data_IF_400640539257
#
_entry.id   IF_400640539257
#
_cell.length_a   1.000
_cell.length_b   1.000
_cell.length_c   1.000
_cell.angle_alpha   90.00
_cell.angle_beta   90.00
_cell.angle_gamma   90.00
#
_symmetry.space_group_name_H-M   'P 1'
#
loop_
_entity.id
_entity.type
_entity.pdbx_description
1 polymer ?
#
# COMPACT_ATOMS: atom_id res chain seq x y z
N UNK A 1 -2.24 -22.15 22.77
CA UNK A 1 -3.16 -21.42 21.34
C UNK A 1 -1.90 -21.07 20.84
N UNK A 2 -1.62 -20.90 19.57
CA UNK A 2 -0.75 -20.40 18.78
C UNK A 2 -0.80 -18.83 18.58
N UNK A 3 0.58 -18.19 19.19
CA UNK A 3 0.59 -16.85 18.93
C UNK A 3 0.13 -16.23 17.81
N UNK A 4 -0.91 -15.52 17.32
CA UNK A 4 -1.08 -14.89 16.14
C UNK A 4 -0.74 -13.13 16.01
N UNK A 5 -0.11 -13.10 15.10
CA UNK A 5 0.47 -11.75 14.88
C UNK A 5 0.09 -10.69 13.28
N UNK A 6 -0.61 -9.56 14.04
CA UNK A 6 -0.32 -8.94 13.36
C UNK A 6 0.73 -7.64 12.95
N UNK A 7 1.66 -7.88 11.47
CA UNK A 7 2.76 -7.54 11.38
C UNK A 7 2.52 -6.28 10.63
N UNK A 8 3.07 -4.99 11.00
CA UNK A 8 3.51 -4.10 9.88
C UNK A 8 5.55 -4.08 9.36
N UNK A 9 5.51 -4.12 8.27
CA UNK A 9 6.89 -3.97 7.92
C UNK A 9 7.29 -2.88 7.02
N UNK A 10 7.73 -2.28 7.35
CA UNK A 10 8.59 -0.94 6.56
C UNK A 10 9.89 -1.61 5.83
N UNK A 11 9.74 -1.19 4.68
CA UNK A 11 11.07 -2.34 3.58
C UNK A 11 11.55 -0.60 2.86
N UNK A 12 12.42 -0.41 3.01
CA UNK A 12 13.39 1.05 2.16
C UNK A 12 14.65 0.19 1.49
N UNK A 13 15.42 0.44 0.83
CA UNK A 13 16.45 0.63 0.07
C UNK A 13 17.65 0.04 0.81
N UNK A 14 17.76 1.05 2.43
CA UNK A 14 19.10 0.56 2.78
C UNK A 14 18.38 -0.23 4.12
N UNK A 15 17.28 -0.19 4.82
CA UNK A 15 17.18 -0.96 6.16
C UNK A 15 15.70 -1.52 5.75
N UNK A 16 15.51 -2.22 7.27
CA UNK A 16 14.31 -2.89 6.90
C UNK A 16 13.32 -2.69 8.98
N UNK A 17 12.13 -2.50 8.63
CA UNK A 17 11.77 -1.65 10.38
C UNK A 17 10.64 -3.28 10.59
N UNK A 18 10.16 -3.77 11.68
CA UNK A 18 9.72 -4.52 11.49
C UNK A 18 8.49 -3.75 12.98
N UNK A 19 7.07 -3.76 13.28
CA UNK A 19 5.99 -3.86 14.33
C UNK A 19 5.31 -4.93 14.25
N UNK A 20 4.33 -5.37 15.35
CA UNK A 20 3.63 -5.80 15.84
C UNK A 20 2.64 -5.51 16.33
N UNK A 21 1.32 -5.69 16.16
CA UNK A 21 0.11 -5.21 17.38
C UNK A 21 0.35 -5.91 18.48
N UNK A 22 0.51 -5.26 19.59
CA UNK A 22 0.40 -5.79 21.14
C UNK A 22 -1.08 -5.91 21.64
N UNK A 23 -2.43 -6.51 21.82
CA UNK A 23 -3.19 -6.38 22.05
C UNK A 23 -3.39 -6.05 23.53
N UNK A 24 -2.22 -6.33 24.07
CA UNK A 24 -2.36 -5.43 25.97
C UNK A 24 -2.43 -4.51 25.61
N UNK A 25 -1.50 -3.77 24.94
CA UNK A 25 -1.33 -2.13 25.23
C UNK A 25 -2.11 -1.78 23.80
N UNK A 26 -2.77 -2.43 22.95
CA UNK A 26 -3.79 -1.61 21.59
C UNK A 26 -2.93 -0.68 21.29
N UNK A 27 -1.82 -1.41 20.29
CA UNK A 27 -0.49 -0.23 20.20
C UNK A 27 0.45 -0.77 19.43
N UNK A 28 0.44 -0.67 18.30
CA UNK A 28 1.86 -0.83 17.74
C UNK A 28 3.30 -0.98 18.31
N UNK A 29 4.03 -2.20 18.53
CA UNK A 29 5.38 -2.18 19.27
C UNK A 29 6.39 -2.50 18.12
N UNK A 30 7.33 -1.69 18.79
CA UNK A 30 8.59 -1.66 17.31
C UNK A 30 9.17 -3.32 17.73
N UNK A 31 9.94 -3.88 16.69
CA UNK A 31 10.66 -5.23 17.34
C UNK A 31 12.13 -4.76 16.72
N UNK A 32 13.10 -4.97 18.34
CA UNK A 32 14.54 -5.17 17.93
C UNK A 32 15.02 -5.99 17.72
N UNK A 33 15.96 -6.37 16.36
CA UNK A 33 16.40 -7.15 15.96
C UNK A 33 17.53 -8.19 16.99
N UNK A 34 18.47 -7.26 17.51
CA UNK A 34 19.33 -7.26 18.75
C UNK A 34 18.58 -7.53 20.47
N UNK A 35 18.81 -8.33 21.12
CA UNK A 35 18.81 -8.39 22.31
C UNK A 35 19.48 -7.48 23.32
N UNK A 36 18.93 -6.26 24.06
CA UNK A 36 19.71 -5.68 24.81
C UNK A 36 19.72 -4.18 24.03
N UNK A 37 19.57 -4.23 22.62
CA UNK A 37 19.87 -2.70 21.92
C UNK A 37 18.57 -2.23 21.19
N UNK A 38 18.52 -0.64 21.54
CA UNK A 38 17.53 -0.43 20.91
C UNK A 38 17.52 -0.10 19.49
N UNK A 39 18.10 -0.85 18.94
CA UNK A 39 17.99 -1.13 17.53
C UNK A 39 16.83 -1.69 16.39
N UNK A 40 16.33 -0.38 15.94
CA UNK A 40 14.88 -1.30 15.38
C UNK A 40 14.88 -1.38 13.38
N UNK A 41 16.30 -0.20 13.28
CA UNK A 41 16.51 -0.42 11.81
C UNK A 41 17.33 -1.24 11.50
N UNK A 42 16.55 -2.30 10.58
CA UNK A 42 17.65 -3.08 10.53
C UNK A 42 17.93 -3.26 9.25
N UNK A 43 19.73 -3.39 9.00
CA UNK A 43 20.28 -3.14 7.72
C UNK A 43 20.15 -4.24 7.01
N UNK A 44 20.18 -3.81 5.65
CA UNK A 44 19.18 -4.84 4.20
C UNK A 44 20.50 -5.40 3.76
N UNK A 45 21.15 -6.49 4.86
CA UNK A 45 22.08 -7.69 4.53
C UNK A 45 22.00 -8.92 4.90
N UNK A 46 22.57 -9.80 3.86
CA UNK A 46 22.54 -11.06 4.35
C UNK A 46 23.58 -11.54 4.58
N UNK A 47 24.06 -12.48 5.47
CA UNK A 47 25.54 -13.51 5.42
C UNK A 47 25.49 -14.73 5.73
N UNK A 48 25.56 -15.48 4.81
CA UNK A 48 25.62 -16.62 4.51
C UNK A 48 27.29 -17.32 5.53
N UNK A 49 27.06 -18.44 6.44
CA UNK A 49 28.25 -18.61 7.14
C UNK A 49 28.44 -19.92 6.47
N UNK A 50 29.85 -20.32 5.98
CA UNK A 50 30.07 -21.68 5.81
C UNK A 50 30.41 -22.45 6.78
N UNK A 51 31.01 -21.86 7.63
CA UNK A 51 31.10 -23.19 9.27
C UNK A 51 29.89 -23.44 9.66
N UNK A 52 28.77 -22.44 10.22
CA UNK A 52 27.30 -22.84 10.50
C UNK A 52 26.40 -23.31 9.29
N UNK A 53 26.51 -23.22 8.15
CA UNK A 53 25.63 -23.47 7.40
C UNK A 53 24.28 -22.57 7.21
N UNK A 54 24.28 -21.77 7.99
CA UNK A 54 23.38 -20.94 8.31
C UNK A 54 23.33 -19.36 7.05
N UNK A 55 21.98 -19.18 7.30
CA UNK A 55 21.93 -17.73 6.63
C UNK A 55 21.41 -16.59 7.95
N UNK A 56 22.23 -15.47 8.35
CA UNK A 56 21.99 -14.36 9.19
C UNK A 56 21.12 -13.24 8.21
N UNK A 57 20.31 -12.13 8.82
CA UNK A 57 19.96 -11.20 8.36
C UNK A 57 20.25 -9.85 8.76
N UNK A 58 20.27 -9.02 8.72
CA UNK A 58 20.16 -7.41 8.98
C UNK A 58 21.40 -7.05 10.51
N UNK A 59 20.84 -7.06 11.36
CA UNK A 59 21.77 -6.99 13.01
C UNK A 59 22.96 -7.89 12.88
N UNK A 60 22.38 -9.44 12.93
CA UNK A 60 22.76 -10.84 13.62
C UNK A 60 23.72 -10.60 11.97
N UNK A 61 23.51 -10.48 10.77
CA UNK A 61 24.47 -11.02 9.98
C UNK A 61 25.89 -9.89 9.85
N UNK A 62 25.08 -8.42 10.09
CA UNK A 62 26.53 -7.40 10.42
C UNK A 62 27.35 -8.32 11.81
N UNK A 63 26.63 -9.05 12.84
CA UNK A 63 27.77 -9.17 13.89
C UNK A 63 28.10 -10.77 13.58
N UNK A 64 27.47 -11.64 12.87
CA UNK A 64 28.04 -12.70 12.21
C UNK A 64 29.47 -12.37 11.72
N UNK A 65 29.47 -11.92 10.62
CA UNK A 65 30.50 -11.70 9.21
C UNK A 65 31.78 -11.20 9.91
N UNK A 66 31.99 -10.81 11.52
CA UNK A 66 32.90 -10.56 12.31
C UNK A 66 33.78 -11.51 12.83
N UNK A 67 32.44 -12.69 13.14
CA UNK A 67 33.17 -13.55 13.66
C UNK A 67 32.73 -14.80 13.06
N UNK A 68 32.39 -15.09 12.23
CA UNK A 68 32.24 -16.46 11.20
C UNK A 68 33.21 -16.12 9.72
N UNK A 69 33.15 -17.37 8.81
CA UNK A 69 33.96 -16.85 7.51
C UNK A 69 32.82 -17.29 6.93
N UNK A 70 32.25 -16.47 5.73
CA UNK A 70 31.20 -16.63 4.84
C UNK A 70 30.79 -16.08 3.74
N UNK A 71 29.99 -14.97 3.52
CA UNK A 71 29.73 -14.54 2.35
C UNK A 71 28.63 -13.57 2.77
N UNK A 72 28.91 -12.08 2.57
CA UNK A 72 28.54 -11.01 2.66
C UNK A 72 27.48 -10.30 1.35
N UNK A 73 26.29 -10.41 1.40
CA UNK A 73 25.28 -10.10 0.28
C UNK A 73 24.90 -8.82 0.87
N UNK A 74 25.20 -7.44 0.00
CA UNK A 74 24.49 -6.37 0.17
C UNK A 74 23.89 -5.85 -0.98
N UNK A 75 23.76 -4.25 -1.21
CA UNK A 75 22.96 -4.15 -2.52
C UNK A 75 22.12 -4.89 -2.99
N UNK A 76 21.26 -5.76 -2.56
CA UNK A 76 19.81 -6.63 -2.76
C UNK A 76 18.98 -5.26 -3.61
N UNK A 77 18.85 -4.35 -3.05
CA UNK A 77 17.69 -3.22 -3.82
C UNK A 77 17.87 -2.97 -5.26
N UNK A 78 19.10 -2.89 -5.42
CA UNK A 78 19.87 -1.93 -6.59
C UNK A 78 20.54 -2.92 -7.71
N UNK A 79 20.03 -4.45 -7.02
CA UNK A 79 20.39 -5.18 -7.76
C UNK A 79 18.99 -6.03 -8.47
N UNK A 80 17.87 -5.89 -8.17
CA UNK A 80 16.95 -6.44 -8.11
C UNK A 80 16.26 -6.14 -10.03
N UNK A 81 15.94 -7.45 -10.39
CA UNK A 81 15.52 -7.92 -11.86
C UNK A 81 17.28 -8.43 -12.31
N UNK A 82 18.46 -8.00 -11.64
CA UNK A 82 19.45 -8.35 -12.44
C UNK A 82 19.40 -10.01 -13.02
N UNK A 83 20.12 -10.33 -13.62
CA UNK A 83 20.50 -11.58 -14.89
C UNK A 83 21.61 -12.61 -14.16
N UNK A 84 22.90 -11.49 -13.35
CA UNK A 84 23.81 -11.99 -12.62
C UNK A 84 23.63 -12.62 -11.07
N UNK A 85 23.78 -14.04 -11.19
CA UNK A 85 23.17 -14.25 -9.79
C UNK A 85 24.46 -14.17 -8.89
N UNK A 86 24.20 -14.48 -7.93
CA UNK A 86 25.14 -14.56 -6.46
C UNK A 86 25.62 -15.63 -6.62
N UNK A 87 26.64 -16.10 -6.26
CA UNK A 87 26.90 -17.47 -6.22
C UNK A 87 27.58 -17.89 -4.49
N UNK A 88 26.98 -18.54 -3.74
CA UNK A 88 27.01 -18.57 -2.48
C UNK A 88 27.37 -20.21 -2.05
N UNK A 89 28.51 -20.56 -2.19
CA UNK A 89 29.10 -22.03 -1.79
C UNK A 89 29.13 -22.77 -3.09
N UNK A 90 28.26 -23.54 -3.22
CA UNK A 90 27.64 -24.73 -4.64
C UNK A 90 26.70 -23.79 -5.27
N UNK A 91 25.72 -23.12 -4.33
CA UNK A 91 24.46 -22.80 -4.78
C UNK A 91 24.12 -21.10 -5.80
N UNK A 92 23.87 -21.15 -6.74
CA UNK A 92 23.50 -19.70 -7.46
C UNK A 92 21.76 -19.22 -7.20
N UNK A 93 22.09 -17.90 -6.94
CA UNK A 93 20.75 -16.94 -6.59
C UNK A 93 20.79 -16.15 -7.28
N UNK A 94 19.57 -15.81 -7.34
CA UNK A 94 18.51 -14.47 -8.14
C UNK A 94 18.65 -13.58 -7.40
N UNK A 95 19.04 -12.46 -7.66
CA UNK A 95 18.38 -11.21 -6.51
C UNK A 95 17.04 -10.89 -5.91
N UNK A 96 16.15 -11.31 -6.70
CA UNK A 96 14.98 -11.70 -6.21
C UNK A 96 14.76 -12.70 -5.34
N UNK A 97 15.39 -13.68 -5.35
CA UNK A 97 15.33 -14.83 -4.66
C UNK A 97 16.28 -14.40 -2.98
N UNK A 98 17.15 -13.84 -3.59
CA UNK A 98 17.93 -13.06 -2.01
C UNK A 98 17.10 -12.06 -1.29
N UNK A 99 16.85 -11.38 -2.01
CA UNK A 99 15.10 -10.42 -1.44
C UNK A 99 13.89 -10.87 -0.91
N UNK A 100 13.52 -12.51 -1.63
CA UNK A 100 12.62 -12.61 -0.80
C UNK A 100 12.88 -13.43 0.45
N UNK A 101 14.29 -14.24 0.40
CA UNK A 101 14.49 -15.03 1.32
C UNK A 101 14.85 -13.62 2.63
N UNK A 102 15.42 -12.43 2.36
CA UNK A 102 15.77 -11.58 3.14
C UNK A 102 14.29 -10.91 4.51
N UNK A 103 13.24 -10.59 3.61
CA UNK A 103 11.89 -10.58 3.98
C UNK A 103 11.81 -11.56 4.96
N UNK A 104 11.83 -12.76 4.68
CA UNK A 104 11.46 -14.05 4.90
C UNK A 104 12.14 -13.96 6.41
N UNK A 105 13.41 -14.02 6.51
CA UNK A 105 14.55 -14.56 7.65
C UNK A 105 13.98 -13.24 8.76
N UNK A 106 14.22 -11.65 8.19
CA UNK A 106 13.39 -11.31 9.24
C UNK A 106 12.39 -11.32 9.82
N UNK A 107 10.76 -11.74 9.18
CA UNK A 107 9.88 -12.68 10.02
C UNK A 107 10.40 -13.44 10.65
N UNK A 108 11.08 -14.26 10.25
CA UNK A 108 11.43 -15.55 10.83
C UNK A 108 12.28 -14.95 12.38
N UNK A 109 13.00 -14.26 12.32
CA UNK A 109 13.76 -14.04 13.67
C UNK A 109 12.61 -13.29 14.52
N UNK A 110 11.70 -12.57 14.45
CA UNK A 110 10.74 -12.15 15.32
C UNK A 110 9.74 -13.30 15.56
N UNK A 111 9.70 -14.11 14.73
CA UNK A 111 8.40 -15.18 15.27
C UNK A 111 9.36 -16.53 16.12
N UNK A 112 10.47 -16.55 15.84
CA UNK A 112 11.21 -17.78 16.68
C UNK A 112 11.37 -16.97 17.81
N UNK A 113 10.94 -15.71 18.53
CA UNK A 113 10.70 -15.98 19.79
C UNK A 113 9.90 -16.06 20.61
N UNK A 114 8.83 -16.62 19.72
CA UNK A 114 7.49 -16.83 20.58
C UNK A 114 7.12 -18.02 20.05
N UNK A 115 6.75 -19.41 20.57
CA UNK A 115 6.49 -20.98 20.87
C UNK A 115 5.28 -20.83 19.45
N UNK A 116 4.95 -21.69 18.28
CA UNK A 116 4.26 -22.02 17.68
C UNK A 116 3.63 -20.43 17.00
N UNK A 117 4.18 -19.50 16.97
CA UNK A 117 3.69 -18.01 16.17
C UNK A 117 3.79 -18.11 15.24
N UNK A 118 2.66 -17.75 14.48
CA UNK A 118 1.98 -17.66 13.17
C UNK A 118 1.59 -16.09 12.35
N UNK A 119 1.79 -15.86 11.14
CA UNK A 119 1.53 -14.77 10.88
C UNK A 119 0.07 -14.36 10.52
N UNK A 120 -0.62 -13.60 11.56
CA UNK A 120 -2.19 -13.60 10.96
C UNK A 120 -2.86 -12.79 9.98
N UNK A 121 -1.66 -11.39 9.52
CA UNK A 121 -1.60 -10.28 8.48
C UNK A 121 -0.12 -9.90 8.90
N UNK A 122 0.12 -9.92 7.51
CA UNK A 122 1.52 -8.64 7.27
C UNK A 122 1.17 -7.95 6.35
N UNK A 123 1.41 -6.63 6.50
CA UNK A 123 0.93 -5.53 5.87
C UNK A 123 2.87 -5.02 5.23
N UNK A 124 3.04 -4.63 4.63
CA UNK A 124 4.44 -4.11 4.16
C UNK A 124 4.17 -3.07 3.27
N UNK A 125 5.03 -2.09 3.47
CA UNK A 125 4.55 -0.38 3.34
C UNK A 125 6.32 -0.64 2.80
N UNK A 126 6.35 -0.07 1.58
CA UNK A 126 7.19 0.20 0.53
C UNK A 126 7.70 2.22 0.21
N UNK A 127 8.71 2.65 -0.40
CA UNK A 127 8.42 4.25 -0.38
C UNK A 127 7.46 4.52 -1.28
N UNK A 128 7.25 3.74 -2.70
CA UNK A 128 6.42 4.02 -3.76
C UNK A 128 6.09 2.87 -4.49
N UNK A 129 5.05 2.55 -5.15
CA UNK A 129 5.04 1.64 -6.47
C UNK A 129 6.03 1.08 -7.30
N UNK A 130 6.29 0.22 -6.88
CA UNK A 130 7.35 -0.54 -8.12
C UNK A 130 6.91 -2.14 -8.13
N UNK A 131 6.81 -1.56 -9.23
CA UNK A 131 6.24 -3.70 -9.95
C UNK A 131 6.79 -4.41 -9.89
N UNK A 132 8.55 -4.43 -9.74
CA UNK A 132 9.64 -5.67 -9.83
C UNK A 132 9.27 -6.04 -8.28
N UNK A 133 9.04 -4.86 -6.96
CA UNK A 133 8.76 -5.03 -5.69
C UNK A 133 7.68 -5.73 -5.36
N UNK A 134 6.86 -5.31 -6.22
CA UNK A 134 5.34 -5.76 -6.05
C UNK A 134 4.96 -7.01 -6.32
N UNK A 135 5.68 -7.60 -7.66
CA UNK A 135 6.02 -9.07 -7.99
C UNK A 135 6.62 -10.07 -7.31
N UNK A 136 7.54 -9.36 -6.46
CA UNK A 136 8.61 -10.58 -6.13
C UNK A 136 7.40 -10.68 -4.91
N UNK A 137 7.27 -9.79 -4.02
CA UNK A 137 6.65 -9.71 -2.64
C UNK A 137 5.08 -10.20 -3.03
N UNK A 138 4.54 -10.44 -4.20
CA UNK A 138 3.33 -10.98 -4.04
C UNK A 138 3.28 -12.79 -3.78
N UNK A 139 4.60 -13.40 -4.22
CA UNK A 139 4.63 -14.57 -4.06
C UNK A 139 5.33 -15.24 -2.61
N UNK A 140 5.57 -14.00 -1.91
CA UNK A 140 5.95 -14.21 -0.07
C UNK A 140 4.88 -14.88 1.11
N UNK A 141 3.55 -15.44 0.56
CA UNK A 141 2.64 -15.85 0.80
C UNK A 141 3.15 -17.57 1.10
N UNK A 142 3.76 -17.90 -0.02
CA UNK A 142 4.58 -19.31 -0.47
C UNK A 142 5.06 -19.71 0.77
N UNK A 143 6.43 -18.57 0.43
CA UNK A 143 7.54 -18.23 1.61
C UNK A 143 7.44 -18.56 2.87
N UNK A 144 5.97 -18.15 3.27
CA UNK A 144 5.52 -18.14 4.75
C UNK A 144 4.24 -18.94 5.11
N UNK A 145 4.19 -20.20 4.10
CA UNK A 145 2.87 -20.79 4.58
C UNK A 145 1.56 -20.13 4.63
N UNK A 146 1.18 -19.06 4.01
CA UNK A 146 0.15 -18.59 4.72
C UNK A 146 -0.84 -18.67 3.60
N UNK A 147 -2.07 -17.86 3.83
CA UNK A 147 -3.23 -17.57 2.47
C UNK A 147 -2.40 -16.25 2.18
N UNK A 148 -2.67 -16.21 0.80
CA UNK A 148 -2.34 -15.40 0.01
C UNK A 148 -2.99 -13.77 0.93
N UNK A 149 -3.91 -14.12 0.86
CA UNK A 149 -4.83 -12.43 1.88
C UNK A 149 -4.22 -12.16 2.96
N UNK A 150 -3.45 -13.06 3.40
CA UNK A 150 -2.51 -12.56 4.76
C UNK A 150 -1.62 -11.73 4.33
N UNK A 151 -0.81 -11.50 3.14
CA UNK A 151 0.04 -10.36 2.61
C UNK A 151 -0.41 -9.02 2.25
N UNK A 152 -0.58 -7.83 2.29
CA UNK A 152 -0.66 -6.74 1.54
C UNK A 152 0.83 -6.02 1.77
N UNK A 153 0.69 -5.27 0.53
CA UNK A 153 1.72 -4.22 -0.22
C UNK A 153 1.02 -2.76 -0.13
N UNK A 154 1.79 -2.12 0.52
CA UNK A 154 0.97 -0.71 0.65
C UNK A 154 2.32 0.63 0.97
N UNK A 155 1.90 1.77 0.52
CA UNK A 155 2.99 2.97 0.72
C UNK A 155 3.40 3.38 2.05
N UNK A 156 4.34 4.19 2.12
CA UNK A 156 5.22 4.87 3.26
C UNK A 156 3.59 5.75 3.38
N UNK A 157 3.73 6.35 2.07
CA UNK A 157 2.18 7.76 2.08
C UNK A 157 0.83 7.13 2.68
N UNK A 158 0.37 5.70 2.45
CA UNK A 158 -0.70 5.33 3.05
C UNK A 158 -0.49 4.84 4.49
N UNK A 159 0.87 3.94 4.70
CA UNK A 159 1.44 4.05 6.05
C UNK A 159 1.12 5.04 7.16
N UNK A 160 1.36 6.25 6.36
CA UNK A 160 1.92 7.57 7.43
C UNK A 160 0.24 7.84 7.83
N UNK A 161 -0.47 7.66 6.76
CA UNK A 161 -2.04 8.15 6.88
C UNK A 161 -2.32 7.19 7.85
N UNK A 162 -2.50 5.90 7.62
CA UNK A 162 -3.24 5.30 8.90
C UNK A 162 -2.26 5.30 10.40
N UNK A 163 -0.97 5.78 10.44
CA UNK A 163 -0.45 5.95 11.86
C UNK A 163 -1.08 7.45 12.26
N UNK A 164 -1.31 8.50 11.61
CA UNK A 164 -2.22 10.04 11.99
C UNK A 164 -3.17 9.99 12.45
N UNK A 165 -4.09 9.31 11.54
CA UNK A 165 -5.49 8.55 12.09
C UNK A 165 -5.66 7.71 12.98
N UNK A 166 -5.32 7.08 13.27
CA UNK A 166 -5.21 6.06 14.70
C UNK A 166 -4.84 6.87 15.58
N UNK A 167 -3.68 8.20 16.04
CA UNK A 167 -3.80 9.23 16.55
C UNK A 167 -4.59 9.95 17.12
N UNK A 168 -4.87 10.66 18.51
CA UNK A 168 -5.74 11.31 18.99
C UNK A 168 -6.23 12.43 17.97
N UNK A 169 -8.03 12.54 17.96
CA UNK A 169 -8.69 13.42 16.82
C UNK A 169 -7.96 14.78 16.88
N UNK A 170 -7.19 15.22 18.32
CA UNK A 170 -6.82 16.73 18.30
C UNK A 170 -5.60 16.90 17.39
N UNK A 171 -5.24 16.27 17.11
CA UNK A 171 -4.12 16.41 16.45
C UNK A 171 -4.09 16.26 14.78
N UNK A 172 -5.38 15.92 14.44
CA UNK A 172 -5.53 16.16 12.98
C UNK A 172 -7.26 16.92 12.56
N UNK A 173 -7.47 17.61 13.47
CA UNK A 173 -8.28 18.33 13.18
C UNK A 173 -8.30 19.50 11.88
N UNK A 174 -7.64 20.02 12.15
CA UNK A 174 -7.08 20.94 10.73
C UNK A 174 -6.08 19.83 10.06
N UNK A 175 -5.87 20.28 9.20
CA UNK A 175 -4.19 20.14 8.25
C UNK A 175 -3.30 19.53 9.37
N UNK A 176 -2.43 18.22 8.84
CA UNK A 176 -1.41 17.78 9.60
C UNK A 176 -0.60 17.55 8.29
N UNK A 177 1.16 18.01 9.22
CA UNK A 177 2.41 18.29 8.07
C UNK A 177 3.42 16.57 8.70
N UNK A 178 3.83 16.07 7.25
CA UNK A 178 4.22 15.06 8.07
C UNK A 178 5.59 15.70 6.75
N UNK A 179 6.90 15.47 7.34
CA UNK A 179 8.28 16.29 6.80
C UNK A 179 9.02 14.21 6.84
N UNK A 180 8.94 13.87 6.11
CA UNK A 180 10.36 12.61 5.52
C UNK A 180 11.32 12.98 4.73
N UNK A 181 12.73 13.16 5.78
CA UNK A 181 13.71 13.32 5.84
C UNK A 181 14.85 12.14 5.73
N UNK A 182 15.66 11.62 3.81
CA UNK A 182 16.25 10.26 3.91
C UNK A 182 17.52 10.80 3.19
N UNK A 183 17.87 9.88 2.82
CA UNK A 183 19.10 10.22 2.10
C UNK A 183 19.10 10.51 0.78
N UNK A 184 17.92 10.26 0.20
CA UNK A 184 17.50 10.87 -1.07
C UNK A 184 16.81 12.48 -0.94
N UNK A 185 16.86 13.10 0.25
CA UNK A 185 16.06 14.49 0.45
C UNK A 185 15.02 14.23 1.55
N UNK A 186 14.78 15.98 1.04
CA UNK A 186 13.18 16.29 2.17
C UNK A 186 12.37 15.99 1.57
N UNK A 187 11.13 15.33 1.57
CA UNK A 187 10.13 15.29 1.41
C UNK A 187 9.07 15.75 2.19
N UNK A 188 7.80 16.66 2.20
CA UNK A 188 7.12 16.67 2.48
C UNK A 188 5.63 16.96 2.05
N UNK A 189 4.94 16.45 3.30
CA UNK A 189 3.38 16.55 2.82
C UNK A 189 2.49 16.68 4.07
N UNK A 190 1.34 17.42 3.01
CA UNK A 190 -0.12 18.37 3.57
C UNK A 190 -0.95 17.08 3.40
N UNK A 191 -1.36 17.03 4.51
CA UNK A 191 -2.74 16.11 4.96
C UNK A 191 -3.83 16.88 4.65
N UNK A 192 -4.60 17.07 4.33
CA UNK A 192 -6.38 18.15 4.25
C UNK A 192 -7.24 17.16 4.34
N UNK A 193 -8.31 17.76 5.06
CA UNK A 193 -9.56 16.48 5.28
C UNK A 193 -10.58 17.71 5.02
N UNK A 194 -11.39 17.23 4.30
CA UNK A 194 -12.99 17.81 3.66
C UNK A 194 -14.11 17.13 4.19
N UNK A 195 -14.69 17.80 5.34
CA UNK A 195 -15.23 16.92 5.89
C UNK A 195 -17.29 17.56 5.16
N UNK A 196 -17.45 18.42 4.23
CA UNK A 196 -18.24 18.76 4.26
C UNK A 196 -19.08 17.99 3.28
N UNK A 197 -18.71 16.19 3.46
CA UNK A 197 -19.17 15.52 2.75
C UNK A 197 -19.06 13.61 3.46
N UNK A 198 -19.99 12.79 3.51
CA UNK A 198 -19.38 11.78 3.44
C UNK A 198 -19.51 10.74 2.19
N UNK A 199 -18.30 9.61 2.23
CA UNK A 199 -17.16 9.89 3.18
C UNK A 199 -16.39 11.11 3.39
N UNK A 200 -15.42 11.58 4.36
CA UNK A 200 -14.94 12.71 4.48
C UNK A 200 -13.83 12.71 2.89
N UNK A 201 -12.99 13.75 2.12
CA UNK A 201 -11.90 13.64 1.55
C UNK A 201 -10.73 13.89 2.34
N UNK A 202 -9.79 12.99 2.05
CA UNK A 202 -8.15 13.40 2.45
C UNK A 202 -7.27 13.89 1.42
N UNK A 203 -7.04 14.76 0.97
CA UNK A 203 -6.27 15.33 0.41
C UNK A 203 -5.01 15.69 0.46
N UNK A 204 -3.85 14.70 -0.28
CA UNK A 204 -2.30 15.19 0.13
C UNK A 204 -1.75 15.72 -0.82
N UNK A 205 -0.85 17.06 -0.35
CA UNK A 205 -0.24 18.02 -1.35
C UNK A 205 1.11 17.02 -0.81
N UNK A 206 2.30 17.38 -2.17
CA UNK A 206 3.28 16.66 -1.75
C UNK A 206 4.89 17.42 -2.51
N UNK A 207 5.49 17.62 -1.71
CA UNK A 207 6.60 18.93 -2.06
C UNK A 207 7.98 18.62 -2.10
N UNK A 208 8.17 18.44 -3.00
CA UNK A 208 9.53 18.03 -2.97
C UNK A 208 11.11 18.67 -3.08
N UNK A 209 11.47 18.66 -1.92
CA UNK A 209 12.70 19.58 -1.34
C UNK A 209 14.17 18.77 -1.25
N UNK A 210 14.10 17.86 -1.85
CA UNK A 210 15.46 17.58 -1.93
C UNK A 210 16.38 17.69 -2.88
N UNK A 211 16.29 18.68 -3.88
CA UNK A 211 17.42 19.29 -4.38
C UNK A 211 18.12 20.75 -3.42
N UNK A 212 17.15 21.31 -2.60
CA UNK A 212 17.33 22.31 -1.42
C UNK A 212 17.95 21.74 -0.59
N UNK A 213 17.39 20.32 0.05
CA UNK A 213 17.55 19.67 1.36
C UNK A 213 17.85 18.20 1.31
N UNK A 214 19.02 17.57 1.02
CA UNK A 214 19.73 16.92 1.07
C UNK A 214 20.80 16.30 2.02
N UNK A 215 20.82 15.18 2.67
CA UNK A 215 21.76 15.02 3.74
C UNK A 215 23.61 15.01 3.47
N UNK A 216 23.48 14.78 1.44
CA UNK A 216 25.29 15.05 0.75
C UNK A 216 25.23 16.40 1.01
N UNK A 217 24.14 17.46 1.03
CA UNK A 217 24.90 19.34 0.67
C UNK A 217 25.26 19.29 2.32
N UNK A 218 24.94 19.18 3.26
CA UNK A 218 25.78 20.07 4.46
C UNK A 218 26.37 19.00 4.91
N UNK A 219 26.61 18.17 4.84
CA UNK A 219 27.94 16.71 5.36
C UNK A 219 27.99 17.36 7.05
N UNK A 220 28.69 17.83 7.90
CA UNK A 220 28.57 17.60 9.16
C UNK A 220 27.39 19.69 8.90
N UNK A 221 27.54 19.79 8.49
CA UNK A 221 27.01 21.83 8.76
C UNK A 221 25.83 21.38 9.15
N UNK A 222 24.94 21.19 10.46
CA UNK A 222 24.23 20.75 11.22
C UNK A 222 23.46 22.56 11.23
N UNK A 223 23.99 23.51 11.28
CA UNK A 223 23.73 24.73 11.67
C UNK A 223 23.01 25.16 10.26
N UNK A 224 23.74 24.79 8.95
CA UNK A 224 22.84 25.32 7.55
C UNK A 224 21.82 24.54 6.97
N UNK A 225 21.98 23.20 7.94
CA UNK A 225 20.51 22.62 7.08
C UNK A 225 19.37 23.11 8.51
N UNK A 226 19.65 23.38 9.71
CA UNK A 226 18.36 23.78 10.79
C UNK A 226 18.19 25.00 10.31
N UNK A 227 18.82 25.69 9.71
CA UNK A 227 18.56 27.27 8.82
C UNK A 227 17.51 26.72 7.55
N UNK A 228 17.65 26.43 6.86
CA UNK A 228 17.31 25.87 6.02
C UNK A 228 15.95 24.99 5.77
N UNK A 229 15.78 24.02 7.15
CA UNK A 229 14.72 23.45 7.04
C UNK A 229 13.56 24.53 8.04
N UNK A 230 14.17 25.28 8.92
CA UNK A 230 13.56 26.40 9.25
C UNK A 230 12.59 27.31 8.04
N UNK A 231 13.28 27.48 7.46
CA UNK A 231 13.31 28.73 6.17
C UNK A 231 11.65 27.79 5.56
N UNK A 232 11.81 26.50 5.13
CA UNK A 232 10.93 25.36 4.64
C UNK A 232 9.76 25.40 5.59
N UNK A 233 9.63 25.08 6.70
CA UNK A 233 8.98 24.89 7.76
C UNK A 233 8.29 26.41 7.65
N UNK A 234 8.77 27.36 7.85
CA UNK A 234 8.31 28.58 7.78
C UNK A 234 7.16 28.91 6.87
N UNK A 235 7.76 28.60 5.65
CA UNK A 235 6.63 29.01 4.30
C UNK A 235 5.74 27.90 4.31
N UNK A 236 5.84 26.00 4.33
CA UNK A 236 5.11 25.95 4.67
C UNK A 236 3.86 26.10 5.77
N UNK A 237 4.12 26.22 6.17
CA UNK A 237 3.67 26.75 7.97
C UNK A 237 2.43 28.02 7.10
N UNK A 238 2.40 28.77 6.64
CA UNK A 238 1.67 29.60 6.17
C UNK A 238 0.33 29.68 5.17
N UNK A 239 0.88 28.05 4.65
CA UNK A 239 -0.05 27.80 3.22
C UNK A 239 -1.50 26.87 3.87
N UNK A 240 -1.37 26.82 5.13
CA UNK A 240 -2.46 25.75 5.82
C UNK A 240 -2.50 26.53 7.72
N UNK A 241 -3.40 25.87 7.96
CA UNK A 241 -3.76 25.73 9.55
C UNK A 241 -3.74 24.33 10.07
N UNK A 242 -2.36 24.40 10.24
CA UNK A 242 -1.57 22.99 10.80
C UNK A 242 -1.92 22.39 12.24
N UNK A 243 -2.30 21.79 12.96
CA UNK A 243 -2.79 21.03 13.93
C UNK A 243 -1.33 20.41 14.21
N UNK A 244 -1.16 19.09 13.86
CA UNK A 244 -0.03 18.62 14.32
C UNK A 244 1.14 18.36 13.25
N UNK A 245 2.80 17.80 13.25
CA UNK A 245 3.75 17.73 12.73
C UNK A 245 4.44 16.52 12.81
N UNK A 246 4.54 15.80 12.07
CA UNK A 246 5.40 14.30 12.04
C UNK A 246 6.38 14.12 11.33
N UNK A 247 7.69 14.02 11.64
CA UNK A 247 9.31 13.90 11.11
C UNK A 247 9.38 12.82 11.41
N UNK A 248 10.02 12.26 9.95
CA UNK A 248 10.49 11.06 10.05
C UNK A 248 11.57 10.66 9.18
N UNK A 249 12.17 9.93 8.86
CA UNK A 249 13.70 9.85 8.18
C UNK A 249 14.87 9.46 9.05
N UNK A 250 15.77 9.05 8.58
CA UNK A 250 17.21 9.07 9.33
C UNK A 250 17.83 10.15 9.66
N UNK A 251 17.23 11.71 9.14
CA UNK A 251 17.86 12.90 8.62
C UNK A 251 17.22 13.54 10.07
N UNK A 252 16.13 12.77 10.44
CA UNK A 252 15.83 13.69 11.87
C UNK A 252 16.50 12.59 12.91
N UNK A 253 16.90 12.09 12.58
CA UNK A 253 17.99 10.65 13.99
C UNK A 253 18.48 11.96 14.86
N UNK A 254 19.18 12.62 14.26
CA UNK A 254 20.36 13.37 15.60
C UNK A 254 19.61 14.77 15.64
N UNK A 255 20.41 15.64 16.94
CA UNK A 255 19.79 16.28 17.94
C UNK A 255 19.89 17.94 16.81
N UNK A 256 20.27 18.21 16.05
CA UNK A 256 20.64 19.31 15.19
C UNK A 256 19.65 20.39 15.33
N UNK A 257 18.26 20.29 15.46
CA UNK A 257 16.84 20.68 14.92
C UNK A 257 17.07 21.98 16.41
N UNK A 258 17.47 23.12 16.01
CA UNK A 258 17.20 24.14 17.46
C UNK A 258 16.05 24.96 16.83
N UNK A 259 16.47 26.06 15.88
CA UNK A 259 16.05 27.39 15.20
C UNK A 259 14.23 26.29 14.23
N UNK A 260 14.47 25.75 13.64
CA UNK A 260 13.09 24.79 12.94
C UNK A 260 12.27 24.37 14.24
N UNK A 261 12.82 23.34 15.04
CA UNK A 261 12.09 23.58 16.09
C UNK A 261 10.54 24.67 16.73
N UNK A 262 11.82 25.84 17.18
CA UNK A 262 10.84 26.76 17.21
C UNK A 262 9.93 27.13 16.52
N UNK A 263 10.03 26.74 14.96
CA UNK A 263 9.36 27.77 14.17
C UNK A 263 8.23 26.03 13.97
N UNK A 264 8.36 24.84 14.00
CA UNK A 264 7.50 23.91 14.09
C UNK A 264 6.66 24.05 15.03
N UNK A 265 6.82 24.35 16.50
CA UNK A 265 6.16 24.20 17.75
C UNK A 265 5.37 25.56 17.99
N UNK A 266 5.88 26.71 16.93
CA UNK A 266 4.54 27.34 17.47
C UNK A 266 3.03 27.47 16.72
N UNK A 267 2.37 27.04 18.13
CA UNK A 267 1.19 26.83 17.78
C UNK A 267 0.43 25.40 17.59
N UNK A 268 1.69 24.62 17.55
CA UNK A 268 1.44 22.92 16.75
C UNK A 268 1.99 21.82 18.09
N UNK A 269 1.55 20.46 17.87
CA UNK A 269 2.23 19.73 18.34
C UNK A 269 3.03 19.09 17.13
N UNK A 270 4.42 18.73 17.77
CA UNK A 270 5.48 18.20 16.74
C UNK A 270 5.57 16.96 17.52
N UNK A 271 5.86 15.85 16.63
CA UNK A 271 6.40 14.54 16.64
C UNK A 271 7.65 14.14 15.98
N UNK A 272 8.38 13.52 16.68
CA UNK A 272 9.90 12.88 15.76
C UNK A 272 9.23 11.26 16.22
N UNK A 273 9.42 10.52 14.84
CA UNK A 273 9.41 9.25 14.96
C UNK A 273 10.05 7.89 13.60
N UNK A 274 11.03 7.41 13.85
CA UNK A 274 11.82 6.76 12.69
C UNK A 274 10.76 5.60 12.26
N UNK A 275 9.56 5.41 13.16
CA UNK A 275 8.97 3.84 12.92
C UNK A 275 7.23 4.24 12.68
N UNK A 276 7.12 5.35 11.89
CA UNK A 276 5.76 6.07 11.94
C UNK A 276 4.90 4.99 10.37
N UNK A 277 6.35 4.53 9.65
CA UNK A 277 5.80 3.48 8.35
C UNK A 277 5.48 1.85 9.10
N UNK A 278 6.07 1.68 9.33
CA UNK A 278 5.81 0.33 9.82
C UNK A 278 4.74 -0.15 11.34
N UNK A 279 4.70 1.37 12.04
CA UNK A 279 3.62 1.18 13.08
C UNK A 279 2.30 1.26 11.97
N UNK A 280 2.17 2.29 10.88
CA UNK A 280 1.04 2.63 10.26
C UNK A 280 0.49 1.42 9.61
N UNK A 281 1.47 0.91 8.70
CA UNK A 281 1.23 -0.64 8.05
C UNK A 281 0.37 -1.82 9.42
N UNK A 282 1.15 -1.47 10.87
CA UNK A 282 0.85 -2.34 11.36
C UNK A 282 -0.55 -2.14 11.66
N UNK A 283 -1.22 -0.94 12.21
CA UNK A 283 -2.43 -0.68 11.87
C UNK A 283 -3.37 -1.20 10.92
N UNK A 284 -2.57 -0.50 9.55
CA UNK A 284 -3.48 -1.62 8.88
C UNK A 284 -3.93 -3.34 8.51
N UNK A 285 -2.27 -3.66 9.46
CA UNK A 285 -2.99 -5.05 9.63
C UNK A 285 -3.64 -5.86 10.46
N UNK A 286 -3.97 -5.02 11.38
CA UNK A 286 -4.93 -5.37 12.54
C UNK A 286 -6.44 -5.41 11.73
N UNK A 287 -6.73 -4.58 10.77
CA UNK A 287 -8.38 -4.48 10.03
C UNK A 287 -9.15 -4.38 10.82
N UNK A 288 -9.09 -4.18 12.37
CA UNK A 288 -10.48 -4.28 12.95
C UNK A 288 -10.92 -2.49 12.62
N UNK A 289 -10.31 -1.46 12.64
CA UNK A 289 -10.74 0.03 12.18
C UNK A 289 -10.69 0.37 10.98
N UNK A 290 -10.28 -0.51 10.05
CA UNK A 290 -9.48 -0.04 8.50
C UNK A 290 -10.70 -0.35 7.66
N UNK A 291 -11.58 -1.49 7.39
CA UNK A 291 -13.04 -1.23 6.89
C UNK A 291 -13.77 -0.15 7.32
N UNK A 292 -13.68 0.67 8.42
CA UNK A 292 -14.36 1.75 9.22
C UNK A 292 -13.25 3.21 8.50
N UNK A 293 -11.60 2.75 8.32
CA UNK A 293 -11.19 3.93 7.40
C UNK A 293 -11.54 4.29 6.43
N UNK A 294 -11.64 3.40 5.30
CA UNK A 294 -12.42 3.65 3.48
C UNK A 294 -14.10 3.69 3.98
N UNK A 295 -14.37 3.15 4.94
CA UNK A 295 -15.61 3.62 4.98
C UNK A 295 -15.84 5.20 5.44
N UNK A 296 -14.82 5.81 6.12
CA UNK A 296 -14.80 7.21 6.53
C UNK A 296 -14.27 8.17 5.52
N UNK A 297 -13.05 7.67 4.79
CA UNK A 297 -12.66 8.41 4.06
C UNK A 297 -12.05 8.10 2.53
N UNK A 298 -12.20 8.85 2.17
CA UNK A 298 -12.12 8.95 0.16
C UNK A 298 -10.22 9.29 -0.04
N UNK A 299 -9.30 8.91 0.13
CA UNK A 299 -8.43 9.51 0.25
C UNK A 299 -7.58 9.82 -1.44
N UNK A 300 -7.03 10.92 -1.34
CA UNK A 300 -6.53 11.35 -3.17
C UNK A 300 -5.23 11.12 -2.98
N UNK A 301 -4.61 10.07 -3.90
CA UNK A 301 -3.31 11.00 -4.11
C UNK A 301 -3.13 10.19 -5.16
N UNK A 302 -1.46 10.46 -5.98
CA UNK A 302 -1.34 9.70 -7.31
C UNK A 302 -1.41 8.65 -7.60
N UNK A 303 -1.43 7.75 -6.41
CA UNK A 303 -1.92 5.81 -6.37
C UNK A 303 -3.22 5.56 -6.38
N UNK A 304 -3.55 6.89 -5.33
CA UNK A 304 -5.55 5.83 -5.61
C UNK A 304 -5.97 6.31 -6.32
N UNK A 305 -7.11 5.20 -6.43
CA UNK A 305 -8.31 5.18 -7.69
C UNK A 305 -9.70 6.61 -6.90
N UNK A 306 -9.93 7.29 -8.31
CA UNK A 306 -11.08 8.08 -7.49
C UNK A 306 -12.44 8.06 -8.32
N UNK A 307 -12.35 6.76 -8.66
CA UNK A 307 -13.88 6.63 -8.72
C UNK A 307 -14.61 4.98 -8.48
N UNK A 308 -15.54 4.87 -8.04
CA UNK A 308 -16.00 4.27 -8.07
C UNK A 308 -16.71 3.22 -9.56
N UNK A 309 -16.59 2.04 -9.37
CA UNK A 309 -16.74 1.18 -10.52
C UNK A 309 -17.76 0.38 -9.81
N UNK A 310 -19.03 0.36 -11.05
CA UNK A 310 -20.15 -0.58 -10.84
C UNK A 310 -20.65 -0.85 -12.20
N UNK A 311 -22.18 -0.93 -11.63
CA UNK A 311 -23.48 -1.46 -12.24
C UNK A 311 -25.05 -0.56 -11.70
N UNK A 312 -25.57 -0.57 -13.17
CA UNK A 312 -26.70 0.48 -12.67
C UNK A 312 -28.00 -0.89 -12.73
N UNK A 313 -28.79 -0.94 -12.06
CA UNK A 313 -29.33 -2.22 -12.11
C UNK A 313 -30.49 -1.19 -12.01
N UNK A 314 -31.93 -2.25 -12.99
CA UNK A 314 -33.13 -1.02 -13.27
C UNK A 314 -33.17 -0.78 -14.65
N UNK A 315 -34.64 -0.68 -15.03
CA UNK A 315 -34.96 -0.50 -16.14
C UNK A 315 -34.65 1.20 -16.54
N UNK A 316 -34.25 1.58 -17.10
CA UNK A 316 -34.00 3.40 -17.40
C UNK A 316 -35.29 3.83 -18.17
N UNK A 317 -36.32 3.01 -18.22
CA UNK A 317 -37.83 3.81 -18.95
C UNK A 317 -39.09 3.26 -17.57
N UNK A 318 -38.56 2.51 -17.10
CA UNK A 318 -39.56 2.13 -15.71
C UNK A 318 -39.33 2.77 -14.44
N UNK A 319 -40.73 2.51 -13.67
CA UNK A 319 -40.83 2.82 -12.70
C UNK A 319 -39.73 2.12 -11.45
N UNK A 320 -39.06 1.22 -11.80
CA UNK A 320 -38.24 0.89 -11.13
C UNK A 320 -36.72 1.76 -11.15
N UNK A 321 -36.41 1.55 -9.74
CA UNK A 321 -35.77 2.19 -9.05
C UNK A 321 -33.99 1.74 -9.87
N UNK A 322 -33.43 3.17 -10.35
CA UNK A 322 -31.85 2.55 -11.12
C UNK A 322 -31.05 2.66 -10.24
N UNK A 323 -30.78 1.43 -9.31
CA UNK A 323 -29.76 1.92 -8.38
C UNK A 323 -28.32 1.63 -9.23
N UNK A 324 -27.08 2.36 -8.18
CA UNK A 324 -25.80 2.06 -8.52
C UNK A 324 -25.39 1.02 -7.32
N UNK A 325 -25.22 -0.24 -8.00
CA UNK A 325 -24.49 -1.16 -7.18
C UNK A 325 -23.02 -1.62 -7.11
N UNK A 326 -22.18 -1.39 -6.07
CA UNK A 326 -20.39 -0.91 -6.59
C UNK A 326 -20.23 -2.38 -6.60
N UNK A 327 -18.88 -2.54 -7.83
CA UNK A 327 -18.20 -3.53 -8.08
C UNK A 327 -16.64 -3.03 -6.98
N UNK A 328 -16.23 -2.21 -6.98
CA UNK A 328 -15.00 -1.60 -6.35
C UNK A 328 -15.32 0.14 -5.93
N UNK A 329 -14.76 0.49 -5.19
CA UNK A 329 -15.03 1.88 -4.21
C UNK A 329 -13.68 2.08 -4.65
N UNK A 330 -13.64 3.72 -4.94
CA UNK A 330 -12.32 4.72 -5.04
C UNK A 330 -11.78 4.74 -3.53
N UNK A 331 -10.89 6.08 -3.39
CA UNK A 331 -10.27 6.35 -2.46
C UNK A 331 -9.15 5.23 -1.49
N UNK A 332 -8.63 4.12 -1.97
CA UNK A 332 -7.71 3.21 -2.12
C UNK A 332 -7.01 3.40 -3.45
N UNK A 333 -5.24 2.42 -2.97
CA UNK A 333 -4.25 2.10 -3.66
C UNK A 333 -5.13 1.14 -5.31
N UNK A 334 -4.81 1.92 -6.45
CA UNK A 334 -4.98 1.08 -7.50
C UNK A 334 -5.17 -0.44 -7.48
N UNK A 335 -3.44 -0.66 -6.85
CA UNK A 335 -2.80 -1.81 -7.41
C UNK A 335 -3.80 -3.34 -6.15
N UNK A 336 -4.76 -1.94 -4.91
CA UNK A 336 -4.88 -3.17 -4.03
C UNK A 336 -6.41 -3.10 -4.03
N UNK A 337 -7.08 -2.27 -5.20
CA UNK A 337 -9.03 -2.16 -5.63
C UNK A 337 -9.69 -3.20 -6.87
N UNK A 338 -9.60 -4.37 -6.37
CA UNK A 338 -10.33 -5.19 -6.97
C UNK A 338 -11.86 -5.39 -6.26
N UNK A 339 -12.54 -5.77 -7.45
CA UNK A 339 -14.06 -6.49 -6.98
C UNK A 339 -14.44 -7.22 -7.59
N UNK A 340 -15.72 -7.91 -6.94
CA UNK A 340 -16.21 -9.10 -8.13
C UNK A 340 -17.94 -9.18 -7.12
N UNK A 341 -19.15 -8.73 -7.95
CA UNK A 341 -20.08 -9.46 -7.93
C UNK A 341 -20.39 -10.37 -8.89
N UNK A 342 -22.01 -11.01 -8.48
CA UNK A 342 -22.70 -12.23 -9.71
C UNK A 342 -23.80 -11.08 -9.64
N UNK A 343 -24.10 -11.02 -10.90
CA UNK A 343 -25.56 -10.60 -11.10
C UNK A 343 -26.42 -11.77 -12.13
N UNK A 344 -27.79 -11.90 -12.21
CA UNK A 344 -28.63 -12.66 -13.22
C UNK A 344 -29.32 -11.69 -13.84
N UNK A 345 -29.31 -11.68 -14.91
CA UNK A 345 -29.80 -10.69 -15.94
C UNK A 345 -31.17 -11.12 -16.41
N UNK A 346 -32.04 -9.85 -16.27
CA UNK A 346 -33.41 -9.91 -16.03
C UNK A 346 -33.84 -9.83 -17.57
N UNK A 347 -34.26 -10.78 -19.02
CA UNK A 347 -34.62 -9.92 -19.95
C UNK A 347 -33.71 -8.77 -20.83
N UNK A 348 -32.51 -9.29 -20.42
CA UNK A 348 -31.47 -8.27 -21.23
C UNK A 348 -30.10 -8.93 -22.15
N UNK A 349 -29.50 -8.51 -22.51
CA UNK A 349 -27.95 -8.73 -23.06
C UNK A 349 -27.14 -7.83 -22.79
N UNK A 350 -27.23 -6.92 -21.90
CA UNK A 350 -26.71 -5.46 -22.44
C UNK A 350 -26.64 -5.47 -20.42
N UNK A 351 -25.37 -4.93 -19.88
CA UNK A 351 -25.05 -4.32 -18.96
C UNK A 351 -24.57 -2.85 -18.46
N UNK A 352 -25.12 -2.39 -18.21
CA UNK A 352 -24.29 -0.53 -17.80
C UNK A 352 -23.79 -0.37 -16.87
N UNK A 353 -22.65 -0.53 -17.22
CA UNK A 353 -21.35 0.32 -16.24
C UNK A 353 -21.62 1.61 -16.37
N UNK A 354 -21.06 1.85 -14.79
CA UNK A 354 -21.46 3.23 -14.19
C UNK A 354 -20.20 3.57 -13.39
N UNK A 355 -19.47 4.54 -13.54
CA UNK A 355 -18.50 5.02 -12.71
C UNK A 355 -18.63 6.37 -12.21
N UNK A 356 -18.64 6.49 -10.99
CA UNK A 356 -18.86 7.64 -10.29
C UNK A 356 -17.54 8.40 -9.40
N UNK A 357 -17.12 9.41 -9.68
CA UNK A 357 -16.23 10.13 -9.19
C UNK A 357 -16.01 10.39 -8.12
N UNK A 358 -15.17 9.95 -6.78
CA UNK A 358 -15.60 10.39 -5.47
C UNK A 358 -15.23 11.92 -4.84
N UNK A 359 -14.71 12.69 -6.12
CA UNK A 359 -15.08 13.83 -6.10
C UNK A 359 -16.74 14.47 -6.42
N UNK A 360 -17.39 13.65 -7.01
CA UNK A 360 -18.84 13.99 -7.15
C UNK A 360 -18.58 15.02 -8.66
N UNK A 361 -19.46 15.08 -8.97
CA UNK A 361 -20.53 15.58 -11.04
C UNK A 361 -20.36 14.42 -11.20
N UNK A 362 -20.35 14.56 -12.61
CA UNK A 362 -21.11 13.81 -13.40
C UNK A 362 -20.53 12.41 -13.50
N UNK A 363 -21.73 11.46 -13.76
CA UNK A 363 -21.57 10.03 -13.38
C UNK A 363 -20.89 10.01 -15.23
N UNK A 364 -20.23 8.70 -15.41
CA UNK A 364 -19.95 8.33 -16.22
C UNK A 364 -20.50 7.15 -16.72
N UNK A 365 -21.20 6.47 -18.00
CA UNK A 365 -22.03 5.74 -17.90
C UNK A 365 -21.70 4.97 -19.62
N UNK A 366 -21.44 3.16 -19.31
CA UNK A 366 -21.68 2.78 -21.30
C UNK A 366 -22.02 1.53 -20.97
N UNK A 367 -22.88 1.11 -22.06
CA UNK A 367 -23.45 -0.01 -21.91
C UNK A 367 -22.39 -1.26 -22.74
N UNK A 368 -22.30 -2.19 -22.10
CA UNK A 368 -21.49 -3.34 -22.54
C UNK A 368 -22.52 -4.35 -22.98
N UNK A 369 -22.37 -4.94 -24.09
CA UNK A 369 -23.42 -5.93 -24.89
C UNK A 369 -22.57 -7.39 -25.25
N UNK A 370 -23.37 -8.01 -24.28
CA UNK A 370 -22.59 -9.48 -24.13
C UNK A 370 -23.14 -10.23 -25.40
N UNK A 371 -22.24 -10.95 -26.40
CA UNK A 371 -22.53 -11.53 -27.29
C UNK A 371 -21.95 -13.42 -26.96
N UNK A 372 -22.23 -14.08 -27.90
CA UNK A 372 -22.59 -15.47 -28.15
C UNK A 372 -22.69 -16.36 -27.19
N UNK A 373 -23.81 -15.71 -25.52
CA UNK A 373 -24.05 -16.68 -24.69
C UNK A 373 -25.29 -16.82 -25.29
N UNK A 374 -25.38 -18.62 -25.72
CA UNK A 374 -27.19 -18.89 -25.59
C UNK A 374 -28.50 -18.15 -25.67
N UNK A 375 -29.36 -18.16 -26.00
CA UNK A 375 -30.78 -17.61 -25.45
C UNK A 375 -31.29 -18.36 -24.41
N UNK A 376 -30.96 -17.97 -23.26
CA UNK A 376 -31.76 -18.77 -22.00
C UNK A 376 -33.26 -18.14 -21.56
N UNK A 377 -33.81 -18.72 -21.06
CA UNK A 377 -34.86 -18.39 -20.48
C UNK A 377 -34.51 -17.04 -19.83
N UNK A 378 -35.82 -16.28 -19.04
CA UNK A 378 -35.32 -15.13 -18.19
C UNK A 378 -35.06 -15.33 -16.91
N UNK A 379 -34.05 -14.59 -16.50
CA UNK A 379 -33.43 -14.75 -14.99
C UNK A 379 -32.84 -16.30 -14.96
N UNK A 380 -31.91 -17.12 -15.79
CA UNK A 380 -31.68 -17.89 -15.61
C UNK A 380 -29.89 -17.80 -16.81
N UNK A 381 -29.42 -16.56 -16.71
CA UNK A 381 -28.02 -16.21 -17.02
C UNK A 381 -27.77 -15.55 -16.09
N UNK A 382 -26.86 -16.15 -15.07
CA UNK A 382 -25.70 -15.86 -14.20
C UNK A 382 -24.55 -15.59 -14.57
N UNK A 383 -24.33 -14.33 -14.46
CA UNK A 383 -22.68 -13.83 -14.90
C UNK A 383 -21.93 -13.47 -13.54
N UNK A 384 -20.40 -13.44 -13.71
CA UNK A 384 -19.79 -13.03 -12.80
C UNK A 384 -19.13 -11.54 -13.36
N UNK A 385 -18.66 -10.78 -12.69
CA UNK A 385 -18.43 -9.45 -13.00
C UNK A 385 -17.52 -8.71 -11.78
N UNK A 386 -16.15 -9.08 -12.41
CA UNK A 386 -15.06 -8.44 -11.89
C UNK A 386 -14.39 -7.21 -12.27
N UNK A 387 -14.15 -6.39 -11.40
CA UNK A 387 -13.02 -4.68 -11.80
C UNK A 387 -12.03 -5.21 -11.20
N UNK A 388 -10.78 -4.21 -11.55
CA UNK A 388 -9.34 -4.06 -11.43
C UNK A 388 -8.76 -3.22 -12.04
N UNK A 389 -7.92 -2.39 -11.70
CA UNK A 389 -7.25 -1.33 -11.93
C UNK A 389 -5.67 -1.79 -12.02
N UNK A 390 -4.96 -1.12 -13.42
CA UNK A 390 -4.03 -0.70 -14.39
C UNK A 390 -3.07 0.44 -13.50
N UNK A 391 -3.77 1.31 -13.20
CA UNK A 391 -3.07 2.84 -12.82
C UNK A 391 -4.83 3.63 -12.03
N UNK A 392 -4.61 4.58 -11.14
CA UNK A 392 -5.53 4.80 -10.93
C UNK A 392 -6.35 5.51 -11.36
N UNK A 393 -6.57 5.88 -12.80
CA UNK A 393 -7.53 5.67 -13.44
C UNK A 393 -7.80 5.42 -14.93
N UNK A 394 -6.93 3.99 -15.00
CA UNK A 394 -7.31 2.63 -15.79
C UNK A 394 -7.11 1.23 -15.88
N UNK A 395 -8.14 0.60 -16.61
CA UNK A 395 -8.58 -0.88 -15.64
C UNK A 395 -9.27 -1.47 -16.54
N UNK A 396 -10.27 -2.83 -16.29
CA UNK A 396 -10.54 -3.45 -16.68
C UNK A 396 -12.01 -3.92 -16.09
N UNK A 397 -13.06 -4.28 -16.96
CA UNK A 397 -14.20 -5.01 -16.29
C UNK A 397 -14.17 -6.18 -16.98
N UNK A 398 -14.23 -7.41 -16.06
CA UNK A 398 -14.33 -8.64 -16.17
C UNK A 398 -15.56 -9.59 -16.55
N UNK A 399 -15.93 -10.03 -17.29
CA UNK A 399 -17.52 -10.59 -17.26
C UNK A 399 -17.34 -11.76 -17.87
N UNK A 400 -17.95 -12.87 -16.81
CA UNK A 400 -17.58 -14.50 -17.16
C UNK A 400 -18.99 -15.14 -17.22
N UNK A 401 -19.80 -15.44 -17.85
CA UNK A 401 -20.68 -16.36 -17.88
C UNK A 401 -20.73 -17.61 -17.24
N UNK A 402 -21.39 -17.40 -16.01
CA UNK A 402 -21.20 -18.68 -14.93
C UNK A 402 -22.83 -19.78 -15.27
N UNK A 403 -23.17 -19.79 -16.47
CA UNK A 403 -24.50 -20.49 -16.79
C UNK A 403 -25.68 -20.49 -15.42
N UNK A 404 -26.53 -21.71 -15.23
CA UNK A 404 -27.76 -21.42 -14.38
C UNK A 404 -27.85 -22.70 -14.34
N UNK A 405 -26.95 -23.50 -13.02
CA UNK A 405 -27.13 -24.98 -13.08
C UNK A 405 -26.89 -25.85 -14.20
N UNK A 406 -26.84 -27.31 -13.89
CA UNK A 406 -27.02 -27.90 -14.89
C UNK A 406 -27.55 -27.68 -16.01
N UNK A 407 -28.73 -27.22 -16.17
CA UNK A 407 -29.53 -27.12 -17.28
C UNK A 407 -28.91 -26.18 -18.60
N UNK A 408 -28.08 -25.11 -17.79
CA UNK A 408 -27.66 -24.07 -18.62
C UNK A 408 -26.15 -23.92 -18.36
N UNK A 409 -25.33 -24.85 -18.51
CA UNK A 409 -24.11 -24.88 -18.43
C UNK A 409 -23.83 -23.73 -18.66
N UNK A 410 -22.50 -23.28 -18.31
CA UNK A 410 -21.34 -22.06 -18.78
C UNK A 410 -21.04 -22.53 -20.22
N UNK A 411 -20.82 -21.20 -20.59
CA UNK A 411 -19.85 -21.06 -21.78
C UNK A 411 -18.85 -21.14 -21.80
N UNK A 412 -17.94 -20.78 -20.50
CA UNK A 412 -16.71 -20.45 -20.37
C UNK A 412 -16.21 -19.10 -20.91
N UNK A 413 -17.21 -18.47 -21.70
CA UNK A 413 -16.96 -17.21 -22.12
C UNK A 413 -16.47 -15.61 -20.94
N UNK A 414 -15.48 -15.36 -21.79
CA UNK A 414 -14.67 -14.03 -20.90
C UNK A 414 -15.07 -12.94 -21.42
N UNK A 415 -15.67 -11.66 -21.30
CA UNK A 415 -15.36 -10.41 -21.63
C UNK A 415 -14.45 -9.79 -21.34
N UNK A 416 -13.48 -9.13 -21.64
CA UNK A 416 -12.80 -8.06 -21.30
C UNK A 416 -12.78 -6.58 -21.90
N UNK A 417 -13.56 -5.78 -20.71
CA UNK A 417 -14.14 -4.38 -21.20
C UNK A 417 -12.81 -3.55 -20.75
N UNK A 418 -11.84 -3.13 -21.30
CA UNK A 418 -10.59 -1.86 -20.61
C UNK A 418 -11.59 -0.59 -20.81
N UNK A 419 -11.07 0.50 -19.45
CA UNK A 419 -11.79 1.90 -19.61
C UNK A 419 -10.56 2.66 -18.95
N UNK A 420 -10.49 3.47 -19.40
CA UNK A 420 -9.61 4.99 -19.14
C UNK A 420 -10.58 6.24 -18.61
N UNK A 421 -10.73 6.42 -17.39
CA UNK A 421 -11.02 7.59 -16.89
C UNK A 421 -10.89 8.79 -16.61
N UNK A 422 -9.69 8.87 -17.32
CA UNK A 422 -8.96 10.37 -17.89
C UNK A 422 -10.29 11.41 -18.48
N UNK A 423 -10.42 12.62 -18.45
CA UNK A 423 -11.36 13.52 -19.31
C UNK A 423 -11.83 13.54 -20.57
N UNK A 424 -11.48 12.20 -20.95
CA UNK A 424 -11.90 11.64 -22.13
C UNK A 424 -13.43 10.95 -22.47
N UNK A 425 -14.45 11.51 -22.76
CA UNK A 425 -15.71 10.87 -22.76
C UNK A 425 -15.48 9.01 -23.21
N UNK A 426 -16.20 8.31 -22.55
CA UNK A 426 -16.42 7.14 -22.99
C UNK A 426 -17.28 6.81 -23.66
N UNK A 427 -17.68 6.13 -25.03
CA UNK A 427 -18.49 5.50 -25.65
C UNK A 427 -19.53 5.25 -25.45
N UNK A 428 -20.70 5.53 -26.23
CA UNK A 428 -22.12 5.25 -25.96
C UNK A 428 -22.27 3.65 -25.65
N UNK A 429 -21.41 3.16 -26.74
CA UNK A 429 -21.94 1.63 -27.16
C UNK A 429 -20.39 1.18 -26.92
N UNK A 430 -19.76 0.30 -26.19
CA UNK A 430 -18.58 -0.12 -26.30
C UNK A 430 -18.27 -2.44 -26.58
N UNK A 431 -17.84 -2.10 -27.70
CA UNK A 431 -17.00 -3.20 -28.42
C UNK A 431 -16.19 -3.72 -27.27
N UNK A 432 -16.93 -5.13 -26.76
CA UNK A 432 -15.68 -6.17 -25.87
C UNK A 432 -15.12 -7.36 -26.37
N UNK A 433 -13.88 -7.01 -26.56
CA UNK A 433 -13.11 -8.53 -26.68
C UNK A 433 -13.52 -9.46 -25.90
N UNK A 434 -13.68 -10.84 -26.80
CA UNK A 434 -13.91 -11.90 -26.36
C UNK A 434 -12.34 -12.61 -26.27
N UNK A 435 -12.11 -13.13 -25.21
CA UNK A 435 -11.32 -14.27 -24.88
C UNK A 435 -12.09 -15.77 -24.78
N UNK A 436 -11.23 -16.64 -25.62
CA UNK A 436 -11.81 -18.01 -24.98
C UNK A 436 -10.28 -18.38 -24.50
N UNK A 437 -10.78 -19.12 -23.19
CA UNK A 437 -9.90 -19.52 -21.89
C UNK A 437 -9.54 -21.34 -23.04
N UNK A 438 -8.24 -21.23 -23.44
CA UNK A 438 -7.70 -22.17 -23.57
C UNK A 438 -7.65 -23.10 -22.70
#
# INVERSE_FOLDING_TARGET
MADSFYIGMDLCSDFTQLSYYNDITREPESVSQLNNKETYMMPNILFYSVSSKRWYVGGEASEARFSEQGVVIDGIFENLGSRTPVRVGNEEYSYNQLFLMMVKLHIDSFLYRYEDAVVKKLVISIPEYNSTIHSILSQLYKELDVPEECIEITSHLDSGLYYIFNQQHDLWINSVALYDYNADGLNYYRIDISRNRKPEIVTVTHEDYSEQMSLSIYGNDTYAMDNDFAKIAEYENKKAYISSVFLTGIGFSDKWMKKSTNVLCQGRRVFVGQNIYTKGACFRAVGGDYKKFYERFYVETKENVLYDVGIRTGNPVGEEKDDFVPITTGGKQWYNTRGHIEVILDDTDRIRLSYKSIRGGEEKQEVVKIHGIPKRPNKTTKLSIEAEFDSPSEGAVIIKDLGFGKLFPTTNKVYRKEFSLNDTPLPDEAEVEVEEDV
#
